data_IF_200222762578
#
_entry.id   IF_200222762578
#
_cell.length_a   1.000
_cell.length_b   1.000
_cell.length_c   1.000
_cell.angle_alpha   90.00
_cell.angle_beta   90.00
_cell.angle_gamma   90.00
#
_symmetry.space_group_name_H-M   'P 1'
#
loop_
_entity.id
_entity.type
_entity.pdbx_description
1 polymer ?
#
# COMPACT_ATOMS: atom_id res chain seq x y z
N UNK A 1 -19.35 -8.35 -9.72
CA UNK A 1 -18.89 -7.63 -9.36
C UNK A 1 -17.46 -8.01 -9.48
N UNK A 2 -16.93 -7.60 -10.51
CA UNK A 2 -15.61 -7.99 -11.27
C UNK A 2 -14.16 -7.18 -10.32
N UNK A 3 -13.44 -7.37 -9.21
CA UNK A 3 -12.96 -6.74 -8.54
C UNK A 3 -11.28 -7.81 -8.17
N UNK A 4 -10.43 -6.86 -9.39
CA UNK A 4 -9.43 -7.11 -8.83
C UNK A 4 -8.96 -6.99 -7.71
N UNK A 5 -8.10 -7.96 -6.94
CA UNK A 5 -7.14 -7.81 -6.26
C UNK A 5 -5.76 -8.29 -6.82
N UNK A 6 -5.11 -6.88 -6.62
CA UNK A 6 -3.43 -7.34 -6.29
C UNK A 6 -3.37 -7.12 -4.63
N UNK A 7 -2.34 -7.52 -4.26
CA UNK A 7 -2.22 -7.64 -2.78
C UNK A 7 -2.76 -5.86 -1.99
N UNK A 8 -3.71 -5.82 -1.28
CA UNK A 8 -3.57 -4.59 -0.17
C UNK A 8 -2.85 -4.86 0.75
N UNK A 9 -1.67 -3.78 0.95
CA UNK A 9 -0.65 -3.22 1.87
C UNK A 9 -0.95 -2.32 2.92
N UNK A 10 -0.74 -2.56 4.09
CA UNK A 10 -0.16 -1.69 5.45
C UNK A 10 1.07 -0.90 4.94
N UNK A 11 1.03 0.32 4.43
CA UNK A 11 1.83 1.91 4.36
C UNK A 11 2.60 1.98 5.76
N UNK A 12 3.68 2.08 6.10
CA UNK A 12 4.32 2.61 7.40
C UNK A 12 4.27 3.72 8.05
N UNK A 13 3.38 4.74 7.04
CA UNK A 13 3.01 6.28 7.93
C UNK A 13 2.06 6.35 8.80
N UNK A 14 2.87 6.31 10.00
CA UNK A 14 1.90 6.71 10.96
C UNK A 14 1.94 7.96 11.39
N UNK A 15 0.58 9.08 11.27
CA UNK A 15 0.41 10.35 11.96
C UNK A 15 0.31 9.93 13.21
N UNK A 16 0.82 11.06 14.05
CA UNK A 16 0.13 11.54 14.93
C UNK A 16 0.82 12.83 15.28
N UNK A 17 -0.33 13.69 15.11
CA UNK A 17 0.12 15.39 15.77
C UNK A 17 -0.25 15.04 17.05
N UNK A 18 1.22 15.54 18.00
CA UNK A 18 0.78 15.60 19.42
C UNK A 18 0.72 14.06 20.16
N UNK A 19 2.40 13.40 20.40
CA UNK A 19 2.13 12.40 21.16
C UNK A 19 1.76 12.37 22.57
N UNK A 20 0.97 11.09 22.86
CA UNK A 20 0.16 11.40 23.94
C UNK A 20 1.35 11.12 25.12
N UNK A 21 2.76 10.61 24.71
CA UNK A 21 3.84 10.06 25.53
C UNK A 21 4.17 11.70 25.78
N UNK A 22 4.46 12.67 25.14
CA UNK A 22 4.90 14.04 25.87
C UNK A 22 3.65 14.34 26.42
N UNK A 23 2.80 14.70 25.93
CA UNK A 23 1.22 15.28 26.74
C UNK A 23 1.07 15.00 28.03
N UNK A 24 0.79 13.72 28.20
CA UNK A 24 0.14 12.64 29.42
C UNK A 24 1.12 12.66 30.12
N UNK A 25 1.88 11.61 29.81
CA UNK A 25 3.35 11.39 30.30
C UNK A 25 4.82 11.86 30.73
N UNK A 26 4.65 12.88 29.93
CA UNK A 26 5.72 13.80 30.20
C UNK A 26 6.83 13.12 29.71
N UNK A 27 7.23 12.20 28.44
CA UNK A 27 7.95 10.99 28.17
C UNK A 27 8.39 11.52 26.88
N UNK A 28 9.37 11.18 25.91
CA UNK A 28 9.84 11.39 24.65
C UNK A 28 9.48 10.28 23.96
N UNK A 29 8.91 10.33 22.73
CA UNK A 29 9.01 9.42 21.54
C UNK A 29 10.09 9.21 21.08
N UNK A 30 10.88 7.94 21.07
CA UNK A 30 12.08 7.10 20.53
C UNK A 30 12.27 6.30 19.34
N UNK A 31 12.93 6.29 18.78
CA UNK A 31 12.85 5.28 17.29
C UNK A 31 12.79 3.52 17.86
N UNK A 32 11.96 2.95 17.78
CA UNK A 32 11.77 1.80 18.67
C UNK A 32 13.03 0.73 18.58
N UNK A 33 14.08 0.72 17.51
CA UNK A 33 15.47 0.10 17.74
C UNK A 33 16.01 0.92 18.71
N UNK A 34 15.62 1.76 19.57
CA UNK A 34 16.51 2.43 20.48
C UNK A 34 16.06 1.72 21.87
N UNK A 35 17.17 2.23 22.95
CA UNK A 35 16.67 1.53 24.45
C UNK A 35 16.31 2.97 25.08
N UNK A 36 15.35 3.44 26.03
CA UNK A 36 15.26 3.97 26.77
C UNK A 36 16.34 4.54 27.94
N UNK A 37 16.54 5.49 28.04
CA UNK A 37 17.21 5.97 29.15
C UNK A 37 17.41 5.24 29.97
N UNK A 38 18.40 5.03 30.79
CA UNK A 38 18.09 4.47 32.52
C UNK A 38 17.32 5.26 33.25
N UNK A 39 16.47 4.59 34.23
CA UNK A 39 15.39 5.42 34.84
C UNK A 39 13.77 5.49 34.02
N UNK A 40 14.26 5.24 33.00
CA UNK A 40 13.01 5.07 32.00
C UNK A 40 11.69 4.16 31.86
N UNK A 41 10.45 3.99 31.93
CA UNK A 41 9.48 3.09 32.03
C UNK A 41 9.49 3.01 30.23
N UNK A 42 9.48 1.59 29.55
CA UNK A 42 9.24 1.77 28.22
C UNK A 42 7.48 1.65 27.85
N UNK A 43 7.15 2.12 27.16
CA UNK A 43 6.06 1.42 26.64
C UNK A 43 5.80 1.80 24.95
N UNK A 44 5.28 0.80 24.46
CA UNK A 44 4.84 0.26 23.17
C UNK A 44 3.41 0.96 22.49
N UNK A 45 3.19 2.15 23.56
CA UNK A 45 2.30 2.85 22.91
C UNK A 45 2.23 4.42 22.89
N UNK A 46 1.09 5.56 22.98
CA UNK A 46 1.50 6.66 22.74
C UNK A 46 2.46 7.42 22.09
N UNK A 47 3.39 6.42 21.00
CA UNK A 47 3.72 7.20 20.07
C UNK A 47 3.48 6.61 18.88
N UNK A 48 4.05 6.96 17.76
CA UNK A 48 3.99 6.61 16.39
C UNK A 48 4.20 5.18 16.22
N UNK A 49 3.98 4.38 14.97
CA UNK A 49 4.05 2.73 15.24
C UNK A 49 5.18 2.15 14.96
N UNK A 50 6.65 3.31 14.61
CA UNK A 50 8.04 2.79 14.38
C UNK A 50 8.43 3.27 16.01
N UNK A 51 8.29 3.57 16.82
CA UNK A 51 8.08 4.38 17.56
C UNK A 51 8.09 4.32 19.18
N UNK A 52 8.70 3.91 20.13
CA UNK A 52 7.95 4.02 21.93
C UNK A 52 8.51 4.86 22.26
N UNK A 53 7.18 5.00 23.31
CA UNK A 53 7.41 6.17 24.44
C UNK A 53 8.63 5.80 25.69
N UNK A 54 9.10 6.54 25.94
CA UNK A 54 10.16 6.38 27.22
C UNK A 54 9.63 7.91 27.86
N UNK A 55 9.37 7.36 29.46
CA UNK A 55 9.01 8.37 30.41
C UNK A 55 9.06 7.94 31.77
N UNK A 56 9.60 8.74 32.42
CA UNK A 56 10.21 8.40 33.99
C UNK A 56 9.33 7.81 34.61
N UNK A 57 9.92 6.87 35.58
CA UNK A 57 9.34 6.01 36.28
C UNK A 57 8.73 6.54 37.61
N UNK A 58 7.37 7.11 37.87
CA UNK A 58 7.02 7.47 38.99
C UNK A 58 7.52 7.57 40.23
N UNK A 59 8.67 7.78 40.48
CA UNK A 59 9.29 7.83 41.92
C UNK A 59 7.86 8.18 43.01
N UNK A 60 7.10 7.29 43.71
CA UNK A 60 6.60 8.15 45.06
C UNK A 60 7.70 8.39 45.74
N UNK A 61 7.80 9.43 45.59
CA UNK A 61 8.96 10.36 46.74
C UNK A 61 8.68 11.73 46.29
N UNK A 62 7.84 12.77 47.42
CA UNK A 62 7.64 14.15 47.89
C UNK A 62 8.92 14.24 47.86
N UNK A 63 9.55 15.68 47.12
CA UNK A 63 10.53 16.31 46.71
C UNK A 63 10.06 17.29 46.06
N UNK A 64 10.39 18.42 46.16
CA UNK A 64 10.65 19.67 45.28
C UNK A 64 11.86 19.51 44.68
N UNK A 65 12.20 20.13 43.41
CA UNK A 65 13.12 20.03 42.71
C UNK A 65 13.11 20.59 41.03
N UNK A 66 13.50 22.28 41.04
CA UNK A 66 13.39 22.70 39.57
C UNK A 66 14.38 22.49 38.83
N UNK A 67 14.20 21.83 37.65
CA UNK A 67 15.43 22.13 36.49
C UNK A 67 14.73 21.85 34.78
N UNK A 68 14.64 23.36 34.16
CA UNK A 68 14.54 23.67 33.06
C UNK A 68 15.54 22.60 32.23
N UNK A 69 15.03 21.74 31.36
CA UNK A 69 15.73 21.65 30.56
C UNK A 69 14.83 21.04 28.72
N UNK A 70 15.02 21.86 27.85
CA UNK A 70 14.72 21.86 26.94
C UNK A 70 15.79 21.65 25.86
N UNK A 71 15.55 20.11 24.92
CA UNK A 71 15.93 19.72 24.32
C UNK A 71 15.14 19.11 23.36
N UNK A 72 15.12 20.50 22.07
CA UNK A 72 14.25 19.76 20.88
C UNK A 72 16.11 19.18 20.10
N UNK A 73 15.49 17.65 19.39
CA UNK A 73 16.67 16.86 18.58
C UNK A 73 15.81 16.93 17.60
N UNK A 74 14.90 17.73 16.75
CA UNK A 74 14.87 17.03 15.20
C UNK A 74 15.54 16.10 14.72
N UNK A 75 16.12 14.68 14.61
CA UNK A 75 16.65 13.84 13.90
C UNK A 75 16.14 13.91 12.37
N UNK A 76 16.27 14.83 11.14
CA UNK A 76 16.31 14.65 10.12
C UNK A 76 17.36 13.88 9.73
N UNK A 77 17.04 12.49 9.43
CA UNK A 77 18.42 11.55 8.88
C UNK A 77 18.09 10.47 7.73
N UNK A 78 19.33 10.95 6.72
CA UNK A 78 18.81 10.30 5.75
C UNK A 78 18.74 8.92 5.27
N UNK A 79 18.51 8.58 4.40
CA UNK A 79 18.63 6.70 4.07
C UNK A 79 19.65 5.85 3.93
N UNK A 80 19.50 5.09 4.34
CA UNK A 80 20.29 3.93 4.81
C UNK A 80 20.42 3.59 6.40
N UNK A 81 19.40 2.93 6.90
CA UNK A 81 19.38 2.94 8.84
C UNK A 81 20.34 1.16 8.47
N UNK A 82 21.53 1.61 9.31
CA UNK A 82 21.96 0.44 9.98
C UNK A 82 21.24 -0.04 10.85
N UNK A 83 21.19 -1.65 10.88
CA UNK A 83 20.53 -2.48 11.78
C UNK A 83 21.31 -2.06 13.15
N UNK A 84 20.46 -2.39 14.31
CA UNK A 84 21.23 -2.37 15.64
C UNK A 84 22.74 -2.99 15.57
N UNK A 85 22.77 -4.18 15.12
CA UNK A 85 23.73 -4.92 15.05
C UNK A 85 25.06 -4.76 13.93
N UNK A 86 24.79 -3.43 12.94
CA UNK A 86 25.87 -3.02 12.50
C UNK A 86 25.88 -3.18 11.03
N UNK A 87 24.75 -4.73 10.68
CA UNK A 87 24.57 -5.40 9.60
C UNK A 87 23.52 -4.17 8.57
N UNK A 88 24.36 -4.05 7.53
CA UNK A 88 23.57 -3.42 6.19
C UNK A 88 21.92 -3.98 5.75
N UNK A 89 20.74 -3.26 5.82
CA UNK A 89 20.04 -3.70 5.64
C UNK A 89 19.91 -4.06 3.82
N UNK A 90 18.98 -4.91 3.47
CA UNK A 90 18.29 -4.73 1.92
C UNK A 90 19.45 -5.22 1.04
N UNK A 91 20.60 -6.20 1.56
CA UNK A 91 21.39 -6.50 0.80
C UNK A 91 21.59 -7.80 0.93
N UNK A 92 20.83 -8.88 -0.12
CA UNK A 92 21.16 -10.48 -0.21
C UNK A 92 22.17 -11.01 -0.48
N UNK A 93 22.84 -11.93 0.28
CA UNK A 93 24.13 -12.31 -0.54
C UNK A 93 23.69 -13.76 -1.68
N UNK A 94 22.59 -14.13 -2.31
CA UNK A 94 21.72 -14.27 -3.18
C UNK A 94 21.67 -13.96 -3.89
N UNK A 95 21.42 -13.00 -5.32
CA UNK A 95 20.69 -13.08 -6.12
C UNK A 95 19.43 -14.08 -6.89
N UNK A 96 18.27 -13.01 -6.62
CA UNK A 96 17.00 -13.68 -7.21
C UNK A 96 17.23 -13.71 -9.10
N UNK A 97 17.31 -14.57 -10.10
CA UNK A 97 17.41 -14.57 -11.84
C UNK A 97 15.89 -14.54 -11.79
N UNK A 98 15.73 -13.09 -12.44
CA UNK A 98 14.11 -12.49 -12.65
C UNK A 98 13.59 -13.47 -13.39
N UNK A 99 12.87 -14.13 -12.59
CA UNK A 99 11.39 -14.55 -13.75
C UNK A 99 10.21 -13.98 -13.27
N UNK A 100 9.35 -14.12 -14.46
CA UNK A 100 8.24 -12.96 -14.25
C UNK A 100 7.09 -14.14 -14.70
N UNK A 101 6.06 -14.82 -13.00
CA UNK A 101 5.42 -15.19 -13.08
C UNK A 101 4.60 -15.92 -12.01
N UNK A 102 5.10 -15.88 -10.35
CA UNK A 102 4.50 -16.65 -9.52
C UNK A 102 5.27 -17.80 -9.45
N UNK A 103 6.86 -18.02 -9.01
CA UNK A 103 7.46 -19.10 -9.81
C UNK A 103 8.78 -19.06 -7.90
N UNK A 104 8.38 -20.37 -8.19
CA UNK A 104 9.33 -21.16 -6.90
C UNK A 104 10.60 -19.96 -6.62
N UNK A 105 10.70 -18.97 -5.56
CA UNK A 105 11.79 -18.43 -5.32
C UNK A 105 13.40 -18.83 -5.27
N UNK A 106 14.54 -18.56 -6.05
CA UNK A 106 15.85 -18.82 -5.44
C UNK A 106 16.10 -18.99 -4.28
N UNK A 107 16.36 -20.18 -3.82
CA UNK A 107 16.78 -20.40 -2.26
C UNK A 107 17.34 -19.42 -1.60
N UNK A 108 17.31 -18.97 -0.59
CA UNK A 108 17.86 -17.57 0.33
C UNK A 108 17.86 -16.34 -0.44
N UNK A 109 17.54 -16.31 -1.42
CA UNK A 109 17.09 -15.05 -2.25
C UNK A 109 16.92 -13.72 -1.44
N UNK A 110 15.75 -14.05 -0.49
CA UNK A 110 15.20 -12.81 0.47
C UNK A 110 14.99 -13.75 1.80
N UNK A 111 16.39 -12.84 2.04
CA UNK A 111 16.93 -13.55 3.51
C UNK A 111 15.95 -12.87 4.57
N UNK A 112 15.46 -11.87 4.27
CA UNK A 112 14.37 -11.37 5.47
C UNK A 112 13.02 -11.39 5.47
N UNK A 113 12.47 -12.76 4.76
CA UNK A 113 11.14 -13.64 5.07
C UNK A 113 11.31 -14.30 5.98
N UNK A 114 10.22 -14.40 6.48
CA UNK A 114 9.90 -14.65 7.98
C UNK A 114 8.54 -15.81 7.98
N UNK A 115 8.98 -17.11 9.05
CA UNK A 115 7.48 -17.85 8.84
C UNK A 115 7.00 -18.05 10.10
N UNK A 116 5.90 -16.92 10.30
CA UNK A 116 5.34 -16.88 11.52
C UNK A 116 4.32 -18.23 11.74
N UNK A 117 4.82 -18.90 13.23
CA UNK A 117 4.31 -20.12 13.70
C UNK A 117 3.68 -20.32 14.82
N UNK A 118 2.30 -20.70 14.63
CA UNK A 118 1.72 -21.17 15.62
C UNK A 118 1.93 -22.70 16.17
N UNK A 119 2.58 -23.02 17.38
CA UNK A 119 3.05 -24.66 17.54
C UNK A 119 4.23 -24.71 16.22
N UNK A 120 3.84 -25.48 15.66
CA UNK A 120 4.66 -26.72 14.59
C UNK A 120 3.59 -26.06 13.25
N UNK A 121 3.12 -24.91 13.12
CA UNK A 121 2.16 -25.12 11.69
C UNK A 121 2.76 -23.41 11.59
N UNK A 122 2.93 -23.18 10.09
CA UNK A 122 3.30 -21.74 9.37
C UNK A 122 1.17 -20.99 9.35
N UNK A 123 1.26 -19.36 9.75
CA UNK A 123 0.22 -19.27 9.64
C UNK A 123 0.47 -17.71 8.89
N UNK A 124 1.52 -16.72 9.05
CA UNK A 124 1.87 -15.98 8.22
C UNK A 124 2.76 -15.38 7.52
N UNK A 125 3.28 -14.81 7.06
CA UNK A 125 4.43 -14.58 6.54
C UNK A 125 5.05 -13.28 7.41
N UNK A 126 6.07 -12.68 7.51
CA UNK A 126 6.68 -11.64 7.92
C UNK A 126 8.21 -10.91 7.33
N UNK A 127 8.21 -10.06 7.91
CA UNK A 127 9.74 -9.44 7.57
C UNK A 127 10.82 -9.02 8.37
N UNK A 128 12.14 -9.30 8.32
CA UNK A 128 12.54 -8.82 9.45
C UNK A 128 12.96 -7.71 9.36
N UNK A 129 13.00 -6.58 9.81
CA UNK A 129 12.98 -4.97 10.14
C UNK A 129 14.33 -4.64 10.73
N UNK A 130 14.49 -5.53 11.78
CA UNK A 130 16.23 -5.52 12.54
C UNK A 130 16.73 -6.65 13.20
N UNK A 131 17.20 -6.94 13.88
CA UNK A 131 17.99 -8.11 14.77
C UNK A 131 17.03 -8.63 15.89
N UNK A 132 16.05 -7.78 16.37
CA UNK A 132 14.72 -8.16 17.02
C UNK A 132 13.85 -7.99 16.87
N UNK A 133 13.54 -7.53 15.84
CA UNK A 133 12.32 -6.81 15.29
C UNK A 133 11.63 -7.67 13.48
N UNK A 134 10.63 -7.78 13.87
CA UNK A 134 9.96 -8.46 12.78
C UNK A 134 8.42 -7.63 12.36
N UNK A 135 8.45 -7.26 10.99
CA UNK A 135 7.22 -6.68 10.48
C UNK A 135 5.78 -7.68 9.98
N UNK A 136 5.19 -7.98 10.41
CA UNK A 136 4.15 -8.18 9.66
C UNK A 136 2.85 -7.67 10.30
N UNK A 137 1.50 -8.03 9.46
CA UNK A 137 0.28 -8.05 9.73
C UNK A 137 -0.58 -7.97 10.72
N UNK A 138 -1.16 -7.25 11.11
CA UNK A 138 -2.55 -7.45 12.72
C UNK A 138 -2.97 -8.38 12.43
N UNK A 139 -3.93 -8.97 11.22
CA UNK A 139 -4.83 -9.83 11.14
C UNK A 139 -4.10 -11.00 11.91
N UNK A 140 -2.91 -11.37 11.65
CA UNK A 140 -2.56 -12.90 12.04
C UNK A 140 -2.54 -12.85 13.34
N UNK A 141 -2.98 -12.02 14.51
CA UNK A 141 -3.19 -12.31 15.92
C UNK A 141 -4.50 -12.07 16.25
N UNK A 142 -5.82 -11.44 15.84
CA UNK A 142 -6.61 -11.30 15.97
C UNK A 142 -7.50 -11.99 17.17
N UNK A 143 -7.27 -13.85 16.57
CA UNK A 143 -7.77 -15.20 17.31
C UNK A 143 -6.80 -15.95 18.27
N UNK A 144 -5.81 -15.50 18.11
CA UNK A 144 -4.48 -16.46 19.27
C UNK A 144 -3.97 -15.61 20.11
N UNK A 145 -3.86 -16.38 21.25
CA UNK A 145 -2.96 -16.35 22.45
C UNK A 145 -1.25 -16.35 22.23
N UNK A 146 -0.83 -15.50 22.77
CA UNK A 146 0.51 -14.95 22.10
C UNK A 146 1.96 -16.40 23.07
N UNK A 147 1.04 -17.09 23.54
CA UNK A 147 2.16 -17.91 24.34
C UNK A 147 2.50 -18.90 23.36
N UNK A 148 2.29 -18.84 22.36
CA UNK A 148 2.65 -20.47 21.33
C UNK A 148 3.09 -20.04 19.48
N UNK A 149 3.62 -17.89 19.68
CA UNK A 149 3.90 -18.03 18.97
C UNK A 149 5.42 -18.06 18.71
N UNK A 150 6.00 -18.28 17.49
CA UNK A 150 7.52 -18.68 17.17
C UNK A 150 7.70 -17.83 15.80
N UNK A 151 9.32 -17.31 15.51
CA UNK A 151 9.76 -17.32 14.17
C UNK A 151 10.57 -17.87 13.91
N UNK A 152 10.51 -18.10 12.33
CA UNK A 152 11.43 -18.87 11.86
C UNK A 152 12.11 -18.15 10.79
N UNK A 153 13.59 -18.11 9.99
CA UNK A 153 13.99 -17.22 9.08
C UNK A 153 15.04 -18.22 8.84
N UNK A 154 15.63 -17.92 7.54
CA UNK A 154 16.25 -18.32 6.57
C UNK A 154 16.02 -19.55 6.37
N UNK A 155 14.81 -19.85 6.82
CA UNK A 155 14.38 -21.10 5.57
C UNK A 155 13.37 -20.88 3.84
N UNK A 156 13.42 -21.73 3.21
CA UNK A 156 13.26 -21.67 2.00
C UNK A 156 12.22 -23.11 1.74
N UNK A 157 11.96 -24.29 2.26
CA UNK A 157 11.52 -24.98 2.45
C UNK A 157 11.30 -25.38 3.90
N UNK A 158 10.00 -25.04 4.29
CA UNK A 158 8.98 -25.75 5.48
C UNK A 158 8.93 -26.56 6.27
N UNK A 159 9.33 -27.88 5.22
CA UNK A 159 9.40 -29.23 5.77
C UNK A 159 10.88 -29.52 6.05
N UNK A 160 11.86 -28.30 5.97
CA UNK A 160 13.15 -28.88 6.30
C UNK A 160 13.91 -27.38 7.28
N UNK A 161 13.05 -27.06 8.77
CA UNK A 161 13.51 -25.51 9.20
C UNK A 161 14.59 -26.30 10.11
N UNK A 162 15.57 -27.28 10.18
CA UNK A 162 16.36 -27.79 11.29
C UNK A 162 17.89 -27.04 11.05
N UNK A 163 18.10 -26.42 10.34
CA UNK A 163 19.07 -25.38 9.73
C UNK A 163 18.52 -23.42 9.71
N UNK A 164 17.38 -23.80 10.18
CA UNK A 164 16.97 -22.12 10.09
C UNK A 164 16.97 -21.59 12.29
N UNK A 165 16.99 -20.29 11.82
CA UNK A 165 17.09 -19.49 13.25
C UNK A 165 15.58 -19.81 13.42
N UNK A 166 15.06 -20.18 14.90
CA UNK A 166 13.51 -20.28 15.81
C UNK A 166 13.65 -19.50 16.53
N UNK A 167 13.39 -18.22 16.69
CA UNK A 167 13.03 -17.34 18.30
C UNK A 167 11.28 -17.68 18.59
N UNK A 168 11.70 -17.21 20.07
CA UNK A 168 9.84 -17.36 21.14
C UNK A 168 10.00 -15.53 20.61
N UNK A 169 8.80 -15.66 20.79
CA UNK A 169 8.48 -14.07 20.42
C UNK A 169 8.07 -13.40 22.02
N UNK A 170 8.57 -12.32 22.41
CA UNK A 170 8.14 -11.54 23.43
C UNK A 170 7.59 -10.87 23.65
N UNK A 171 7.04 -10.13 22.82
CA UNK A 171 5.51 -9.31 22.31
C UNK A 171 5.30 -8.60 21.43
N UNK A 172 3.72 -8.78 21.21
CA UNK A 172 3.65 -8.51 19.55
C UNK A 172 2.96 -7.35 20.27
N UNK A 173 2.87 -5.91 18.97
CA UNK A 173 2.79 -4.55 19.14
C UNK A 173 1.99 -4.73 17.56
N UNK A 174 0.08 -5.13 17.75
CA UNK A 174 -0.63 -4.46 16.93
C UNK A 174 -0.70 -2.82 16.86
N UNK A 175 -1.06 -2.43 15.51
CA UNK A 175 -1.23 -0.89 15.19
C UNK A 175 -2.21 -0.56 16.41
N UNK A 176 -2.59 0.51 16.54
CA UNK A 176 -3.66 0.60 17.99
C UNK A 176 -5.04 0.79 16.96
N UNK A 177 -4.77 1.90 15.91
CA UNK A 177 -5.86 2.23 14.94
C UNK A 177 -6.38 1.10 14.22
N UNK A 178 -5.87 -0.20 14.67
CA UNK A 178 -6.06 -1.59 13.62
C UNK A 178 -7.58 -1.96 13.76
N UNK A 179 -8.11 -2.38 12.64
CA UNK A 179 -9.77 -2.24 12.80
C UNK A 179 -9.98 -4.03 11.75
N UNK A 180 -10.27 -4.70 13.03
CA UNK A 180 -10.84 -5.80 12.21
C UNK A 180 -11.90 -5.87 10.96
N UNK A 181 -12.55 -5.23 11.22
CA UNK A 181 -13.92 -4.43 10.06
C UNK A 181 -13.54 -4.41 9.06
N UNK A 182 -12.58 -3.14 8.67
CA UNK A 182 -12.13 -2.90 7.76
C UNK A 182 -10.69 -3.19 7.17
N UNK A 183 -9.74 -3.84 7.72
CA UNK A 183 -8.70 -3.87 7.24
C UNK A 183 -7.84 -2.66 7.36
N UNK A 184 -8.14 -1.48 8.34
CA UNK A 184 -7.29 -0.67 8.26
C UNK A 184 -6.13 -0.61 9.52
N UNK A 185 -5.08 -0.42 8.56
CA UNK A 185 -3.93 0.08 9.49
C UNK A 185 -3.45 -1.30 10.10
N UNK A 186 -3.86 -2.67 9.16
CA UNK A 186 -3.57 -3.45 9.22
C UNK A 186 -1.99 -4.21 9.46
N UNK A 187 -1.41 -3.74 10.53
CA UNK A 187 -0.02 -3.68 10.17
C UNK A 187 0.50 -3.92 12.11
N UNK A 188 1.76 -4.67 12.63
CA UNK A 188 2.01 -5.26 13.72
C UNK A 188 3.59 -5.62 13.77
N UNK A 189 4.28 -5.33 14.84
CA UNK A 189 5.59 -5.27 14.78
C UNK A 189 5.48 -6.61 15.89
N UNK A 190 6.83 -7.64 16.03
CA UNK A 190 6.96 -8.50 16.66
C UNK A 190 8.67 -8.30 17.20
N UNK A 191 8.27 -7.95 18.77
CA UNK A 191 9.83 -8.61 19.42
C UNK A 191 9.97 -9.70 20.03
N UNK A 192 11.40 -10.30 20.11
CA UNK A 192 11.90 -11.54 20.03
C UNK A 192 12.34 -11.45 21.19
N UNK A 193 12.17 -12.81 21.48
CA UNK A 193 13.53 -12.74 22.89
C UNK A 193 14.34 -12.66 22.81
N UNK A 194 15.21 -13.08 21.84
CA UNK A 194 17.01 -13.40 21.40
C UNK A 194 17.05 -12.15 19.75
N UNK A 195 17.67 -11.82 19.62
CA UNK A 195 18.77 -10.75 18.51
C UNK A 195 18.97 -12.34 17.47
N UNK A 196 18.46 -11.86 16.40
CA UNK A 196 18.73 -12.99 15.08
C UNK A 196 20.28 -12.62 14.57
N UNK A 197 20.58 -13.90 14.61
CA UNK A 197 22.38 -13.55 13.86
C UNK A 197 22.24 -13.40 12.61
N UNK A 198 21.93 -11.79 12.27
CA UNK A 198 21.93 -11.03 11.23
C UNK A 198 23.76 -11.35 9.92
N UNK A 199 24.65 -12.04 10.81
CA UNK A 199 25.52 -12.42 10.05
C UNK A 199 25.54 -13.89 9.05
N UNK A 200 24.47 -14.76 9.54
CA UNK A 200 24.14 -15.07 8.66
C UNK A 200 23.72 -14.99 7.45
N UNK A 201 24.37 -15.69 6.24
CA UNK A 201 23.86 -15.33 5.05
C UNK A 201 22.09 -15.58 4.52
N UNK A 202 21.85 -16.34 4.94
CA UNK A 202 20.23 -16.37 5.02
C UNK A 202 19.37 -16.00 5.95
N UNK A 203 19.81 -15.21 6.56
CA UNK A 203 19.02 -14.27 7.62
C UNK A 203 19.22 -12.88 7.75
N UNK A 204 18.41 -12.02 6.80
CA UNK A 204 18.81 -10.49 7.01
C UNK A 204 18.16 -9.64 6.73
N UNK A 205 18.05 -8.58 7.68
CA UNK A 205 17.08 -7.26 7.29
C UNK A 205 16.42 -6.72 5.68
N UNK A 206 15.52 -6.47 5.83
CA UNK A 206 14.90 -6.04 4.47
C UNK A 206 15.13 -3.87 5.58
N UNK A 207 15.74 -3.49 4.46
CA UNK A 207 15.90 -1.83 4.79
C UNK A 207 14.10 -0.94 4.73
N UNK A 208 13.92 -0.49 5.94
CA UNK A 208 12.92 0.68 5.84
C UNK A 208 12.73 1.25 4.50
N UNK A 209 11.86 2.07 4.41
CA UNK A 209 11.15 2.98 3.69
C UNK A 209 11.22 4.74 4.76
N UNK A 210 11.92 5.36 3.51
CA UNK A 210 12.01 6.57 3.92
C UNK A 210 10.01 7.06 4.13
N UNK A 211 9.81 8.62 5.25
CA UNK A 211 8.39 8.10 5.50
C UNK A 211 7.03 9.20 4.21
N UNK A 212 7.66 8.99 3.06
CA UNK A 212 7.24 10.00 2.09
C UNK A 212 7.80 9.43 0.79
N UNK A 213 9.15 8.01 0.89
CA UNK A 213 9.01 7.42 -0.43
C UNK A 213 8.22 7.13 -1.46
N UNK A 214 7.90 7.83 -2.59
CA UNK A 214 7.99 7.30 -3.44
C UNK A 214 8.40 5.97 -4.34
N UNK A 215 7.30 4.56 -4.32
CA UNK A 215 7.37 3.71 -5.08
C UNK A 215 6.60 3.66 -6.37
N UNK A 216 5.66 4.19 -7.12
CA UNK A 216 4.65 4.23 -7.70
C UNK A 216 5.18 3.73 -8.91
N UNK A 217 4.36 2.31 -9.28
CA UNK A 217 4.58 2.03 -10.84
C UNK A 217 6.26 1.23 -10.85
N UNK A 218 6.92 1.04 -9.90
CA UNK A 218 8.04 0.37 -9.69
C UNK A 218 7.33 -1.01 -9.58
N UNK A 219 8.01 -2.14 -10.42
CA UNK A 219 8.23 -3.78 -10.14
C UNK A 219 8.57 -4.04 -8.77
N UNK A 220 7.89 -4.98 -7.70
CA UNK A 220 8.03 -5.05 -6.49
C UNK A 220 7.52 -6.83 -6.57
N UNK A 221 8.77 -7.08 -5.51
CA UNK A 221 8.53 -8.85 -5.43
C UNK A 221 7.49 -9.16 -4.36
N UNK A 222 6.64 -9.95 -3.84
CA UNK A 222 5.74 -10.50 -3.11
C UNK A 222 6.52 -12.00 -2.86
N UNK A 223 6.91 -12.06 -1.59
CA UNK A 223 7.27 -13.69 -1.36
C UNK A 223 6.20 -14.29 0.12
N UNK A 224 6.09 -15.50 -0.42
CA UNK A 224 5.62 -16.66 0.67
C UNK A 224 5.31 -17.73 0.45
N UNK A 225 4.87 -18.63 1.39
CA UNK A 225 4.64 -19.80 1.09
C UNK A 225 2.93 -20.12 1.11
N UNK A 226 2.53 -19.03 0.66
CA UNK A 226 0.48 -19.07 0.33
C UNK A 226 0.06 -19.97 -0.28
N UNK A 227 -0.91 -20.31 -0.53
CA UNK A 227 -1.64 -21.50 -1.44
C UNK A 227 -1.18 -20.63 -3.15
N UNK A 228 -1.36 -21.37 -3.96
CA UNK A 228 -1.34 -20.75 -5.32
C UNK A 228 -2.59 -20.27 -6.46
N UNK A 229 -3.56 -20.70 -5.43
CA UNK A 229 -5.22 -20.43 -5.98
C UNK A 229 -5.72 -20.23 -4.49
N UNK A 230 -7.01 -19.99 -4.85
CA UNK A 230 -7.95 -19.53 -3.91
C UNK A 230 -8.26 -20.71 -3.66
N UNK A 231 -8.32 -20.89 -2.12
CA UNK A 231 -8.55 -22.12 -1.17
C UNK A 231 -7.21 -23.11 -1.51
N UNK A 232 -6.65 -23.11 -1.98
CA UNK A 232 -5.87 -24.12 -1.96
C UNK A 232 -4.51 -23.86 -1.10
N UNK A 233 -3.51 -25.07 -1.10
CA UNK A 233 -3.44 -25.02 0.20
C UNK A 233 -1.75 -24.75 0.34
N UNK A 234 -0.97 -24.14 1.15
CA UNK A 234 0.32 -23.36 0.80
C UNK A 234 1.29 -24.26 0.41
N UNK A 235 2.13 -23.60 -0.14
CA UNK A 235 3.29 -24.22 -0.93
C UNK A 235 4.36 -25.04 -0.01
N UNK A 236 4.93 -25.88 -0.17
CA UNK A 236 6.18 -25.70 0.36
C UNK A 236 7.08 -25.56 0.49
N UNK A 237 7.52 -24.72 -0.84
CA UNK A 237 8.86 -23.97 -1.00
C UNK A 237 8.35 -22.65 -1.27
N UNK A 238 9.28 -21.39 -0.95
CA UNK A 238 8.89 -20.53 -0.96
C UNK A 238 8.61 -19.86 -2.37
N UNK A 239 7.77 -19.07 -2.80
CA UNK A 239 7.46 -18.65 -4.10
C UNK A 239 7.36 -17.01 -3.80
N UNK A 240 7.79 -16.55 -5.74
CA UNK A 240 7.97 -15.33 -5.43
C UNK A 240 6.98 -14.60 -6.83
N UNK A 241 6.49 -13.36 -6.33
CA UNK A 241 5.61 -12.64 -7.94
C UNK A 241 6.50 -11.23 -7.51
N UNK A 242 6.23 -11.15 -8.99
CA UNK A 242 6.89 -9.64 -9.10
C UNK A 242 5.38 -8.67 -9.87
N UNK A 243 5.11 -8.00 -9.07
CA UNK A 243 3.76 -7.10 -9.22
C UNK A 243 4.13 -5.52 -9.34
N UNK A 244 4.02 -4.70 -9.92
CA UNK A 244 3.53 -3.19 -10.16
C UNK A 244 3.15 -2.47 -8.88
N UNK A 245 3.56 -1.95 -8.11
CA UNK A 245 2.95 -0.73 -7.44
C UNK A 245 2.37 0.31 -8.13
N UNK A 246 0.72 0.33 -7.49
CA UNK A 246 -0.21 0.94 -8.45
C UNK A 246 -0.48 2.27 -7.53
N UNK A 247 -0.54 3.45 -7.70
CA UNK A 247 -0.56 4.94 -7.50
C UNK A 247 -1.81 4.28 -6.58
N UNK A 248 -2.04 5.67 -5.58
CA UNK A 248 -2.89 6.08 -4.96
C UNK A 248 -4.56 6.21 -5.16
N UNK A 249 -4.20 7.38 -6.34
CA UNK A 249 -5.51 7.45 -6.99
C UNK A 249 -6.58 6.59 -7.63
N UNK A 250 -5.46 5.45 -8.48
CA UNK A 250 -5.80 4.10 -9.34
C UNK A 250 -6.10 3.46 -8.43
N UNK A 251 -5.42 3.08 -6.94
CA UNK A 251 -5.85 1.96 -6.23
C UNK A 251 -7.41 2.68 -5.89
N UNK A 252 -7.73 3.45 -5.47
CA UNK A 252 -8.73 4.15 -4.72
C UNK A 252 -9.84 3.72 -5.83
N UNK A 253 -9.52 4.30 -7.17
CA UNK A 253 -10.40 3.94 -8.27
C UNK A 253 -11.02 2.89 -8.65
N UNK A 254 -9.77 1.77 -8.33
CA UNK A 254 -10.19 0.34 -8.64
C UNK A 254 -11.16 -0.09 -7.42
N UNK A 255 -10.86 -0.20 -6.47
CA UNK A 255 -11.78 -0.25 -4.75
C UNK A 255 -12.30 0.23 -4.31
N UNK A 256 -12.68 1.41 -4.62
CA UNK A 256 -14.03 2.53 -4.03
C UNK A 256 -12.93 3.08 -2.68
N UNK A 257 -14.22 3.22 -1.98
CA UNK A 257 -13.98 3.82 -0.59
C UNK A 257 -13.46 2.87 0.21
N UNK A 258 -12.81 1.95 0.37
CA UNK A 258 -12.31 0.59 1.33
C UNK A 258 -11.33 0.64 1.08
N UNK A 259 -10.36 1.92 0.27
CA UNK A 259 -9.35 2.24 0.46
C UNK A 259 -8.79 3.29 0.64
N UNK A 260 -7.91 3.51 2.49
CA UNK A 260 -7.48 4.59 3.13
C UNK A 260 -6.21 5.19 2.65
N UNK A 261 -5.95 6.03 3.29
CA UNK A 261 -4.52 6.54 3.20
C UNK A 261 -3.19 5.85 3.75
N UNK A 262 -3.09 4.29 4.61
CA UNK A 262 -2.65 3.25 4.73
C UNK A 262 -2.81 2.41 4.14
N UNK A 263 -3.01 2.57 2.60
CA UNK A 263 -3.49 1.35 2.12
C UNK A 263 -2.17 1.35 0.72
N UNK A 264 -1.72 0.35 0.17
CA UNK A 264 -0.98 0.38 -1.59
C UNK A 264 -1.54 -0.65 -1.59
N UNK A 265 -2.11 -0.47 -3.37
CA UNK A 265 -2.15 -1.77 -4.14
C UNK A 265 -0.88 -1.97 -5.20
N UNK A 266 -0.66 -3.37 -4.95
CA UNK A 266 0.58 -4.11 -6.05
C UNK A 266 -0.06 -5.12 -7.19
N UNK A 267 -0.24 -4.66 -8.55
CA UNK A 267 -0.66 -5.80 -9.49
C UNK A 267 -1.01 -5.75 -10.64
N UNK A 268 -1.54 -6.25 -11.47
CA UNK A 268 -1.34 -6.11 -13.15
C UNK A 268 -2.57 -5.88 -13.31
N UNK A 269 -2.84 -5.14 -14.34
CA UNK A 269 -4.14 -4.99 -14.78
C UNK A 269 -4.95 -5.91 -15.85
N UNK A 270 -3.77 -6.83 -15.59
CA UNK A 270 -4.66 -7.80 -16.60
C UNK A 270 -4.81 -9.16 -15.69
N UNK A 271 -4.42 -8.97 -14.10
CA UNK A 271 -4.57 -9.80 -12.82
C UNK A 271 -3.43 -11.05 -13.15
N UNK A 272 -3.99 -12.37 -12.98
CA UNK A 272 -3.29 -13.52 -13.23
C UNK A 272 -2.00 -13.54 -12.14
N UNK A 273 -1.88 -12.87 -11.47
CA UNK A 273 -0.83 -12.39 -10.28
C UNK A 273 -0.84 -11.92 -9.28
N UNK A 274 -0.67 -12.66 -8.48
CA UNK A 274 -1.23 -11.68 -6.92
C UNK A 274 -0.25 -12.79 -5.62
N UNK A 275 -0.32 -12.35 -4.55
CA UNK A 275 -0.05 -13.17 -3.35
C UNK A 275 -1.47 -13.49 -3.21
N UNK A 276 -1.77 -14.63 -2.13
CA UNK A 276 -2.68 -15.64 -1.97
C UNK A 276 -2.95 -15.64 -0.14
N UNK A 277 -3.69 -16.89 0.18
CA UNK A 277 -3.96 -16.97 1.76
C UNK A 277 -2.64 -17.96 2.12
N UNK A 278 -2.15 -17.10 3.55
CA UNK A 278 -0.84 -17.67 3.47
C UNK A 278 0.58 -17.34 3.00
N UNK A 279 0.45 -15.60 2.37
CA UNK A 279 0.85 -14.60 1.96
C UNK A 279 1.05 -13.77 3.28
N UNK A 280 -0.20 -13.65 4.18
CA UNK A 280 -0.59 -12.99 4.92
C UNK A 280 0.26 -12.22 5.94
N UNK A 281 0.59 -11.30 6.27
CA UNK A 281 2.09 -10.26 6.63
C UNK A 281 3.50 -10.35 6.10
N UNK A 282 3.27 -11.27 5.08
CA UNK A 282 4.60 -11.62 4.35
C UNK A 282 4.99 -10.33 3.57
N UNK A 283 5.93 -10.22 3.20
CA UNK A 283 7.03 -8.66 2.48
C UNK A 283 6.29 -8.63 1.00
N UNK A 284 6.03 -7.58 0.85
CA UNK A 284 6.36 -6.69 -1.11
C UNK A 284 7.54 -6.02 -0.34
N UNK A 285 8.91 -6.50 -1.26
CA UNK A 285 9.93 -5.58 -1.48
C UNK A 285 10.03 -5.25 -2.64
N UNK A 286 10.79 -3.46 -2.76
CA UNK A 286 11.17 -2.84 -3.89
C UNK A 286 12.75 -2.59 -3.63
N UNK A 287 13.30 -2.58 -5.02
CA UNK A 287 14.54 -2.87 -5.36
C UNK A 287 14.74 -1.31 -5.57
N UNK A 288 15.20 -0.34 -4.39
CA UNK A 288 15.74 0.80 -4.84
C UNK A 288 17.02 1.69 -4.40
N UNK A 289 17.42 2.42 -4.89
CA UNK A 289 19.21 2.68 -4.22
C UNK A 289 19.93 2.08 -4.16
N UNK A 290 19.86 0.98 -4.92
CA UNK A 290 20.38 -0.38 -4.71
C UNK A 290 20.02 -1.65 -3.47
N UNK A 291 19.33 -1.13 -3.25
CA UNK A 291 19.02 -1.86 -1.72
C UNK A 291 17.42 -2.38 -1.93
N UNK A 292 17.05 -3.30 -1.15
CA UNK A 292 15.79 -3.95 -1.37
C UNK A 292 14.94 -2.97 0.38
N UNK A 293 13.87 -2.52 -0.59
CA UNK A 293 13.16 -1.79 1.05
C UNK A 293 11.85 -2.50 1.14
N UNK A 294 11.49 -2.73 2.17
CA UNK A 294 9.92 -3.21 2.48
C UNK A 294 8.85 -1.66 2.30
N UNK A 295 8.34 -2.23 1.56
CA UNK A 295 7.18 -1.26 0.57
C UNK A 295 5.88 -1.66 0.99
N UNK A 296 5.51 -2.74 1.61
CA UNK A 296 4.10 -3.06 2.33
C UNK A 296 4.15 -4.34 2.85
N UNK A 297 3.54 -4.68 3.76
CA UNK A 297 2.60 -5.99 4.22
C UNK A 297 1.52 -6.60 3.65
N UNK A 298 1.79 -7.58 2.83
CA UNK A 298 0.47 -8.65 2.99
C UNK A 298 -0.34 -8.70 3.72
N UNK A 299 -1.84 -7.79 3.33
CA UNK A 299 -2.68 -7.95 4.04
C UNK A 299 -4.14 -8.51 3.69
N UNK A 300 -4.89 -8.24 2.46
CA UNK A 300 -6.17 -8.65 2.08
C UNK A 300 -6.16 -8.70 0.69
N UNK A 301 -6.92 -9.19 0.22
CA UNK A 301 -7.27 -9.77 -1.59
C UNK A 301 -8.42 -10.44 -1.86
N UNK A 302 -9.36 -9.93 -2.62
CA UNK A 302 -10.43 -10.91 -3.05
C UNK A 302 -10.44 -12.28 -3.87
N UNK A 303 -9.45 -13.19 -3.28
CA UNK A 303 -9.50 -14.35 -3.96
C UNK A 303 -7.84 -14.20 -4.33
N UNK A 304 -7.21 -15.02 -5.24
CA UNK A 304 -6.13 -15.21 -5.25
C UNK A 304 -6.16 -15.07 -7.23
N UNK A 305 -4.97 -14.48 -7.70
CA UNK A 305 -4.55 -14.54 -9.22
C UNK A 305 -5.75 -14.21 -10.02
N UNK A 306 -6.94 -13.49 -10.08
CA UNK A 306 -7.60 -13.71 -10.89
C UNK A 306 -7.22 -12.97 -12.57
N UNK A 307 -7.55 -14.17 -13.25
CA UNK A 307 -7.64 -13.79 -14.67
C UNK A 307 -7.61 -12.89 -15.43
N UNK A 308 -8.78 -12.06 -15.06
CA UNK A 308 -9.13 -10.77 -15.79
C UNK A 308 -9.76 -9.62 -15.25
N UNK A 309 -9.31 -8.68 -15.69
CA UNK A 309 -9.21 -7.47 -14.47
C UNK A 309 -9.14 -6.30 -15.91
N UNK A 310 -9.61 -7.06 -17.19
CA UNK A 310 -9.41 -5.95 -18.37
C UNK A 310 -10.60 -4.54 -18.22
N UNK A 311 -9.43 -3.36 -18.27
CA UNK A 311 -9.95 -2.35 -18.15
C UNK A 311 -10.80 -1.88 -19.55
N UNK A 312 -12.16 -1.25 -19.23
CA UNK A 312 -13.44 -1.10 -20.39
C UNK A 312 -12.59 -0.31 -21.25
N UNK A 313 -12.36 -0.28 -22.31
CA UNK A 313 -12.69 0.88 -23.79
C UNK A 313 -14.07 1.72 -23.25
N UNK A 314 -13.43 3.22 -23.72
CA UNK A 314 -14.60 4.05 -23.55
C UNK A 314 -15.48 3.99 -24.91
N UNK A 315 -17.31 4.01 -23.88
CA UNK A 315 -17.92 3.86 -24.69
C UNK A 315 -19.08 5.16 -24.32
N UNK A 316 -19.31 6.05 -25.51
CA UNK A 316 -20.40 7.03 -24.99
C UNK A 316 -21.89 6.50 -25.30
N UNK A 317 -22.68 6.92 -24.23
CA UNK A 317 -24.33 6.25 -24.64
C UNK A 317 -25.03 7.82 -24.85
N UNK A 318 -24.86 8.16 -26.18
CA UNK A 318 -25.46 9.08 -26.42
C UNK A 318 -26.94 8.56 -27.49
N UNK A 319 -27.95 8.34 -27.08
CA UNK A 319 -29.29 8.28 -27.91
C UNK A 319 -29.27 9.88 -29.42
N UNK A 320 -28.97 10.85 -29.31
CA UNK A 320 -29.49 12.05 -29.66
C UNK A 320 -28.07 12.15 -30.76
N UNK A 321 -28.68 12.32 -32.31
CA UNK A 321 -27.19 12.36 -33.18
C UNK A 321 -28.10 13.92 -33.93
N UNK A 322 -29.02 14.53 -33.38
CA UNK A 322 -29.53 16.30 -33.33
C UNK A 322 -30.39 16.60 -32.50
N UNK A 323 -29.97 18.23 -32.21
CA UNK A 323 -30.25 19.26 -31.32
C UNK A 323 -30.99 20.30 -31.81
N UNK A 324 -32.19 20.79 -31.56
CA UNK A 324 -32.22 22.12 -31.66
C UNK A 324 -31.96 23.14 -30.63
N UNK A 325 -31.72 24.00 -30.48
CA UNK A 325 -32.19 25.35 -29.40
C UNK A 325 -31.95 26.63 -29.66
N UNK A 326 -33.08 27.46 -28.91
CA UNK A 326 -33.41 28.20 -29.44
C UNK A 326 -32.28 29.50 -29.18
N UNK A 327 -31.95 30.71 -29.86
CA UNK A 327 -31.39 32.03 -30.00
C UNK A 327 -32.00 32.48 -28.42
N UNK A 328 -30.73 32.62 -27.64
CA UNK A 328 -30.35 33.38 -26.85
C UNK A 328 -30.18 32.21 -25.20
N UNK A 329 -30.78 31.31 -25.77
CA UNK A 329 -31.07 30.27 -24.42
C UNK A 329 -29.62 29.61 -24.22
N UNK A 330 -29.39 28.50 -23.14
CA UNK A 330 -28.41 27.76 -22.59
C UNK A 330 -28.50 26.19 -22.89
N UNK A 331 -28.29 25.90 -23.62
CA UNK A 331 -28.06 24.30 -23.92
C UNK A 331 -27.09 23.52 -23.64
N UNK A 332 -27.06 22.14 -23.37
CA UNK A 332 -26.26 21.41 -22.97
C UNK A 332 -26.69 20.00 -23.98
N UNK A 333 -25.21 19.68 -24.62
CA UNK A 333 -25.23 18.91 -25.28
C UNK A 333 -24.67 17.68 -24.41
N UNK A 334 -25.01 16.52 -24.28
CA UNK A 334 -24.88 15.79 -23.61
C UNK A 334 -24.01 14.56 -23.76
N UNK A 335 -22.75 13.90 -23.25
CA UNK A 335 -21.83 12.59 -22.91
C UNK A 335 -21.81 12.16 -22.01
N UNK A 336 -23.02 10.95 -22.09
CA UNK A 336 -22.68 10.04 -20.89
C UNK A 336 -21.64 8.59 -21.54
N UNK A 337 -20.78 8.97 -20.71
CA UNK A 337 -19.34 8.44 -20.82
C UNK A 337 -19.61 7.01 -19.85
N UNK A 338 -19.16 5.96 -20.53
CA UNK A 338 -18.62 4.75 -19.46
C UNK A 338 -17.29 4.40 -20.11
N UNK A 339 -16.27 3.68 -19.11
CA UNK A 339 -15.49 3.30 -19.54
C UNK A 339 -14.53 3.24 -18.66
N UNK A 340 -13.27 1.97 -18.46
CA UNK A 340 -12.72 2.13 -17.19
C UNK A 340 -10.99 1.78 -17.65
N UNK A 341 -10.13 2.79 -17.43
CA UNK A 341 -10.20 3.73 -16.72
C UNK A 341 -11.68 5.09 -17.10
N UNK A 342 -11.66 5.80 -16.33
CA UNK A 342 -12.78 6.88 -16.39
C UNK A 342 -12.05 7.82 -18.04
N UNK A 343 -13.01 7.62 -18.73
CA UNK A 343 -12.22 8.57 -19.85
C UNK A 343 -12.60 9.86 -19.88
N UNK A 344 -10.93 10.58 -20.52
CA UNK A 344 -11.13 12.38 -20.19
C UNK A 344 -11.90 12.41 -21.26
N UNK A 345 -12.59 13.64 -21.43
CA UNK A 345 -13.33 14.08 -22.60
C UNK A 345 -13.45 15.34 -23.14
N UNK A 346 -12.98 15.21 -24.49
CA UNK A 346 -12.87 16.66 -25.45
C UNK A 346 -13.66 16.94 -26.19
N UNK A 347 -13.81 18.02 -26.89
CA UNK A 347 -15.07 18.45 -27.40
C UNK A 347 -14.71 18.91 -29.06
N UNK A 348 -15.13 19.04 -29.76
CA UNK A 348 -14.68 19.69 -30.95
C UNK A 348 -15.94 20.23 -31.78
N UNK A 349 -15.82 21.33 -32.32
CA UNK A 349 -17.27 21.89 -33.47
C UNK A 349 -16.54 21.84 -34.58
N UNK A 350 -16.88 21.79 -35.48
CA UNK A 350 -16.50 21.89 -37.19
C UNK A 350 -15.23 21.22 -37.16
N UNK A 351 -14.98 20.12 -35.90
CA UNK A 351 -13.40 20.26 -36.08
C UNK A 351 -12.39 20.86 -35.31
N UNK A 352 -12.61 21.79 -34.64
CA UNK A 352 -11.66 22.62 -34.21
C UNK A 352 -12.58 22.71 -32.64
N UNK A 353 -11.09 22.45 -32.17
CA UNK A 353 -10.68 22.38 -30.54
C UNK A 353 -11.94 22.90 -29.44
N UNK A 354 -12.73 22.78 -28.80
CA UNK A 354 -13.13 23.50 -27.84
C UNK A 354 -12.20 23.65 -26.62
N UNK A 355 -12.39 24.49 -25.84
CA UNK A 355 -11.61 25.11 -24.30
C UNK A 355 -12.78 26.15 -23.76
N UNK A 356 -12.39 25.69 -22.63
CA UNK A 356 -13.72 26.40 -21.51
C UNK A 356 -13.60 28.18 -21.43
N UNK A 357 -14.34 28.56 -21.94
CA UNK A 357 -14.67 30.82 -21.69
C UNK A 357 -15.71 30.97 -21.52
N UNK A 358 -16.25 32.14 -21.65
CA UNK A 358 -17.91 32.53 -21.26
C UNK A 358 -18.76 32.27 -22.29
N UNK A 359 -18.48 31.27 -23.37
CA UNK A 359 -19.28 30.66 -24.23
C UNK A 359 -19.63 28.94 -24.11
N UNK A 360 -18.56 28.48 -24.03
CA UNK A 360 -18.37 27.20 -23.62
C UNK A 360 -18.22 26.54 -22.55
N UNK A 361 -18.61 26.03 -21.62
CA UNK A 361 -18.16 24.76 -20.35
C UNK A 361 -18.38 23.96 -20.48
N UNK A 362 -17.07 23.05 -20.32
CA UNK A 362 -16.87 21.59 -20.45
C UNK A 362 -17.16 20.83 -18.92
N UNK A 363 -18.04 20.26 -18.61
CA UNK A 363 -18.47 19.66 -17.80
C UNK A 363 -18.69 18.00 -18.39
N UNK A 364 -18.74 17.45 -16.38
CA UNK A 364 -18.98 15.55 -16.65
C UNK A 364 -19.92 15.07 -17.38
N UNK A 365 -21.13 16.11 -16.67
CA UNK A 365 -22.29 15.83 -17.82
C UNK A 365 -22.95 16.50 -19.49
N UNK A 366 -21.80 16.58 -19.87
CA UNK A 366 -21.85 17.70 -21.35
C UNK A 366 -20.93 18.75 -21.66
N UNK A 367 -21.18 18.95 -22.79
CA UNK A 367 -20.97 20.64 -23.18
C UNK A 367 -22.02 21.26 -22.97
N UNK A 368 -22.17 22.87 -22.13
CA UNK A 368 -22.98 23.46 -21.92
C UNK A 368 -22.13 24.90 -22.80
N UNK A 369 -23.38 25.09 -23.50
CA UNK A 369 -23.23 26.62 -24.42
C UNK A 369 -24.31 27.12 -24.10
N UNK A 370 -23.82 28.34 -23.66
CA UNK A 370 -24.46 29.83 -23.31
C UNK A 370 -24.61 30.85 -23.82
N UNK A 371 -25.79 31.27 -23.97
CA UNK A 371 -26.25 32.66 -25.17
C UNK A 371 -26.23 32.22 -26.51
N UNK A 372 -26.89 31.16 -26.95
CA UNK A 372 -26.69 30.63 -27.83
C UNK A 372 -27.16 31.47 -29.36
N UNK A 373 -26.09 31.39 -30.52
CA UNK A 373 -26.30 32.29 -31.24
C UNK A 373 -26.40 31.81 -32.52
N UNK A 374 -26.92 32.29 -33.98
CA UNK A 374 -26.95 31.35 -34.96
C UNK A 374 -25.46 30.95 -35.53
N UNK A 375 -24.68 31.57 -35.18
CA UNK A 375 -23.17 31.35 -35.25
C UNK A 375 -23.04 30.21 -35.33
N UNK A 376 -23.74 29.56 -33.65
CA UNK A 376 -23.12 28.02 -33.43
C UNK A 376 -24.04 26.98 -33.93
N UNK A 377 -24.53 26.94 -35.26
CA UNK A 377 -24.77 26.30 -35.75
C UNK A 377 -23.37 25.23 -36.38
N UNK A 378 -23.75 23.58 -36.49
CA UNK A 378 -22.57 22.90 -36.22
C UNK A 378 -22.43 21.67 -35.89
N UNK A 379 -21.43 20.74 -36.25
CA UNK A 379 -21.08 19.41 -35.66
C UNK A 379 -20.26 19.26 -34.46
N UNK A 380 -21.01 18.89 -33.41
CA UNK A 380 -20.35 19.06 -32.51
C UNK A 380 -19.84 17.71 -31.78
N UNK A 381 -18.54 17.60 -31.78
CA UNK A 381 -18.22 15.96 -31.15
C UNK A 381 -17.39 15.88 -30.13
N UNK A 382 -17.79 15.11 -29.59
CA UNK A 382 -17.51 14.25 -28.17
C UNK A 382 -16.06 12.97 -28.17
N UNK A 383 -15.42 13.77 -27.69
CA UNK A 383 -14.05 12.83 -28.31
C UNK A 383 -13.89 12.42 -26.79
N UNK A 384 -13.85 10.64 -26.55
CA UNK A 384 -13.44 10.35 -25.33
C UNK A 384 -12.51 9.06 -24.99
N UNK A 385 -11.02 9.15 -24.70
CA UNK A 385 -10.29 8.55 -24.32
C UNK A 385 -9.78 7.51 -23.34
N UNK A 386 -9.52 6.79 -22.90
CA UNK A 386 -8.42 6.30 -21.95
C UNK A 386 -7.38 5.61 -22.39
N UNK A 387 -6.36 4.72 -21.26
CA UNK A 387 -5.44 3.71 -21.56
C UNK A 387 -5.86 2.16 -22.87
N UNK A 388 -7.04 2.16 -22.52
CA UNK A 388 -7.40 1.59 -23.16
C UNK A 388 -8.09 1.41 -24.91
N UNK A 389 -8.89 2.35 -24.96
CA UNK A 389 -8.96 3.14 -25.78
C UNK A 389 -9.41 4.22 -26.43
N UNK A 390 -10.52 4.77 -27.00
CA UNK A 390 -11.00 6.02 -27.43
C UNK A 390 -12.53 5.22 -28.37
N UNK A 391 -13.68 6.42 -27.88
CA UNK A 391 -14.27 6.97 -28.63
C UNK A 391 -14.67 7.59 -29.00
N UNK A 392 -15.33 8.36 -29.91
CA UNK A 392 -16.42 9.55 -30.42
C UNK A 392 -17.96 9.33 -30.41
N UNK A 393 -18.57 10.73 -30.42
CA UNK A 393 -20.03 10.51 -30.37
C UNK A 393 -19.89 12.41 -31.62
N UNK A 394 -20.75 12.21 -32.44
CA UNK A 394 -21.11 13.45 -32.86
C UNK A 394 -22.73 13.72 -33.00
N UNK A 395 -23.13 15.45 -32.48
CA UNK A 395 -24.63 15.95 -32.58
C UNK A 395 -24.52 16.87 -33.24
N UNK A 396 -25.55 17.12 -34.44
CA UNK A 396 -25.70 17.80 -35.37
C UNK A 396 -26.59 19.29 -34.80
N UNK A 397 -26.24 20.30 -34.33
CA UNK A 397 -27.08 21.40 -33.77
C UNK A 397 -27.85 22.54 -34.61
N UNK A 398 -29.15 23.01 -35.08
CA UNK A 398 -29.22 23.64 -35.29
C UNK A 398 -30.43 24.74 -34.24
N UNK A 399 -30.15 26.07 -34.55
CA UNK A 399 -30.44 27.43 -34.19
C UNK A 399 -31.82 27.59 -34.70
N UNK A 400 -32.54 27.70 -33.93
CA UNK A 400 -33.76 28.31 -34.02
C UNK A 400 -34.21 29.62 -34.22
N UNK A 401 -34.96 30.48 -34.51
CA UNK A 401 -35.40 31.41 -34.03
C UNK A 401 -36.32 31.42 -32.83
N UNK A 402 -36.19 32.54 -31.72
CA UNK A 402 -36.92 32.66 -30.80
C UNK A 402 -38.75 33.40 -31.61
N UNK A 403 -39.56 32.41 -31.49
CA UNK A 403 -41.03 32.95 -32.14
C UNK A 403 -41.34 34.34 -31.25
#
# INVERSE_FOLDING_TARGET
MFLCLGVILAGLVAIAEGSVCATSYKGACIDIFSTCPSGYVQSYSHCGFLELCCYPQHSTSTGTGTGTGTGTGSHTGTGSHQTSSGAQCGIPDVTSHRIVGGTVATAHAYPWQVSLRYGSHHMCGGTIIDSQWILTAAHCFEDTTHSYWTVATGIHDRGHIYRSQVHSVRNVIVHTGYSSRSNHNDIALIKLDKPLDLTDSTTKAACLPNKYEDFDGLVCTVTGWGALHTDGPGTRLLNEVDVPIMDSNRCKYYLGNVIYGSNICAGYNQGGRDACQGDSGGPLVCKKDSVYKITGVVSWGYGCAQKTCTGKAPLINNSTNHMYATHKTTLLIPCHVTGYPLPYVTWTVNGSRISNNDKFLVREDGLLIQRVAYTDHGNYTCTVRNIIGSDNSTVTLDVMKSL
#
